data_IF_567047489022
#
_entry.id   IF_567047489022
#
_cell.length_a   1.000
_cell.length_b   1.000
_cell.length_c   1.000
_cell.angle_alpha   90.00
_cell.angle_beta   90.00
_cell.angle_gamma   90.00
#
_symmetry.space_group_name_H-M   'P 1'
#
loop_
_entity.id
_entity.type
_entity.pdbx_description
1 polymer ?
#
# COMPACT_ATOMS: atom_id res chain seq x y z
N UNK A 1 -18.25 9.15 4.08
CA UNK A 1 -16.98 7.86 3.57
C UNK A 1 -17.22 6.25 3.63
N UNK A 2 -17.50 5.87 2.80
CA UNK A 2 -17.80 4.36 3.28
C UNK A 2 -16.66 3.33 3.01
N UNK A 3 -16.85 1.97 3.84
CA UNK A 3 -15.85 0.97 3.32
C UNK A 3 -17.34 -0.30 2.41
N UNK A 4 -16.07 -0.69 1.19
CA UNK A 4 -16.28 -1.91 1.02
C UNK A 4 -15.95 -3.33 1.25
N UNK A 5 -15.91 -4.49 1.47
CA UNK A 5 -15.90 -5.05 1.83
C UNK A 5 -16.09 -6.39 1.21
N UNK A 6 -15.71 -7.05 -0.21
CA UNK A 6 -15.91 -8.20 -0.93
C UNK A 6 -15.26 -9.80 -0.34
N UNK A 7 -15.81 -10.38 0.12
CA UNK A 7 -15.30 -11.72 0.71
C UNK A 7 -15.94 -12.79 -0.42
N UNK A 8 -14.71 -13.40 -1.33
CA UNK A 8 -14.58 -14.39 -2.37
C UNK A 8 -13.42 -15.30 -2.21
N UNK A 9 -13.39 -15.82 -1.06
CA UNK A 9 -12.44 -16.48 0.04
C UNK A 9 -12.20 -18.02 -0.85
N UNK A 10 -13.17 -18.11 -1.21
CA UNK A 10 -13.50 -19.86 -2.22
C UNK A 10 -13.76 -19.69 -3.44
N UNK A 11 -13.88 -18.53 -4.14
CA UNK A 11 -13.84 -18.35 -5.35
C UNK A 11 -12.30 -18.90 -6.04
N UNK A 12 -12.63 -19.81 -7.15
CA UNK A 12 -11.38 -20.29 -7.83
C UNK A 12 -11.55 -19.61 -9.32
N UNK A 13 -10.60 -19.06 -9.76
CA UNK A 13 -10.37 -18.98 -10.99
C UNK A 13 -9.72 -17.48 -11.58
N UNK A 14 -10.00 -16.77 -12.22
CA UNK A 14 -8.66 -15.61 -12.55
C UNK A 14 -9.89 -14.20 -12.75
N UNK A 15 -9.71 -13.31 -12.36
CA UNK A 15 -10.68 -12.09 -12.07
C UNK A 15 -9.70 -10.94 -12.52
N UNK A 16 -10.32 -9.78 -12.58
CA UNK A 16 -9.30 -8.73 -13.52
C UNK A 16 -10.21 -7.33 -13.16
N UNK A 17 -9.36 -6.79 -12.43
CA UNK A 17 -9.95 -5.06 -12.21
C UNK A 17 -9.11 -4.33 -13.21
N UNK A 18 -9.99 -4.15 -14.48
CA UNK A 18 -9.14 -3.00 -15.76
C UNK A 18 -10.06 -2.08 -16.33
N UNK A 19 -9.69 -0.97 -15.99
CA UNK A 19 -10.30 0.43 -16.17
C UNK A 19 -11.05 1.21 -15.10
N UNK A 20 -10.98 0.75 -13.93
CA UNK A 20 -11.06 1.26 -12.90
C UNK A 20 -10.18 2.67 -12.61
N UNK A 21 -10.47 3.70 -13.13
CA UNK A 21 -9.70 4.79 -13.17
C UNK A 21 -10.35 6.17 -11.99
N UNK A 22 -9.79 6.39 -11.42
CA UNK A 22 -9.58 8.21 -10.08
C UNK A 22 -10.67 7.44 -9.41
N UNK A 23 -10.53 5.91 -9.16
CA UNK A 23 -11.22 5.43 -7.66
C UNK A 23 -11.01 6.43 -6.41
N UNK A 24 -12.02 7.14 -5.99
CA UNK A 24 -12.12 7.97 -4.75
C UNK A 24 -13.22 7.30 -3.70
N UNK A 25 -13.58 6.00 -3.90
CA UNK A 25 -15.00 5.84 -3.05
C UNK A 25 -14.71 5.48 -1.81
N UNK A 26 -13.66 5.46 -1.02
CA UNK A 26 -12.87 5.41 0.48
C UNK A 26 -12.39 3.48 0.38
N UNK A 27 -12.65 2.95 1.67
CA UNK A 27 -11.35 2.01 1.85
C UNK A 27 -12.32 0.63 0.76
N UNK A 28 -12.04 -0.28 0.76
CA UNK A 28 -11.70 -1.15 -0.40
C UNK A 28 -10.84 -2.33 -0.13
N UNK A 29 -11.62 -3.82 0.47
CA UNK A 29 -10.90 -4.72 0.67
C UNK A 29 -11.64 -5.65 0.17
N UNK A 30 -10.76 -6.45 -0.82
CA UNK A 30 -10.91 -7.75 -1.66
C UNK A 30 -10.59 -8.91 -1.27
N UNK A 31 -10.93 -9.90 -0.66
CA UNK A 31 -10.72 -11.21 -0.39
C UNK A 31 -10.81 -12.38 -1.38
N UNK A 32 -10.02 -13.08 -2.18
CA UNK A 32 -10.00 -14.06 -2.96
C UNK A 32 -8.73 -14.69 -2.96
N UNK A 33 -8.47 -15.56 -1.61
CA UNK A 33 -7.85 -15.73 -1.73
C UNK A 33 -7.17 -17.73 -2.76
N UNK A 34 -8.05 -18.13 -3.15
CA UNK A 34 -8.03 -18.87 -4.42
C UNK A 34 -8.03 -18.61 -5.72
N UNK A 35 -8.10 -17.53 -5.83
CA UNK A 35 -7.99 -16.52 -7.11
C UNK A 35 -6.67 -16.18 -7.84
N UNK A 36 -6.46 -16.07 -8.80
CA UNK A 36 -5.75 -15.14 -9.59
C UNK A 36 -6.19 -13.82 -9.29
N UNK A 37 -5.66 -12.86 -9.63
CA UNK A 37 -6.12 -11.29 -9.94
C UNK A 37 -5.60 -10.75 -10.92
N UNK A 38 -5.83 -10.24 -11.51
CA UNK A 38 -5.19 -9.15 -12.75
C UNK A 38 -5.59 -7.84 -12.63
N UNK A 39 -4.60 -7.19 -12.50
CA UNK A 39 -4.72 -5.68 -12.20
C UNK A 39 -3.75 -5.03 -13.17
N UNK A 40 -5.28 -4.84 -14.12
CA UNK A 40 -5.03 -4.40 -15.62
C UNK A 40 -5.06 -5.49 -16.40
N UNK A 41 -6.00 -4.69 -17.98
CA UNK A 41 -5.22 -6.05 -18.82
C UNK A 41 -5.84 -4.88 -19.98
N UNK A 42 -6.80 -4.30 -20.47
CA UNK A 42 -6.89 -3.70 -21.30
C UNK A 42 -6.82 -2.61 -21.54
N UNK A 43 -6.90 -1.73 -19.94
CA UNK A 43 -6.59 -0.59 -19.70
C UNK A 43 -5.79 -0.92 -18.14
N UNK A 44 -5.04 0.08 -17.55
CA UNK A 44 -5.12 0.52 -16.18
C UNK A 44 -6.31 1.40 -15.15
N UNK A 45 -5.71 0.79 -13.61
CA UNK A 45 -6.38 1.28 -12.66
C UNK A 45 -5.95 2.45 -11.97
N UNK A 46 -6.66 3.31 -11.37
CA UNK A 46 -5.36 4.47 -10.04
C UNK A 46 -6.88 4.38 -8.94
N UNK A 47 -6.04 4.43 -7.84
CA UNK A 47 -6.81 4.86 -6.59
C UNK A 47 -6.53 5.82 -5.69
N UNK A 48 -7.34 6.78 -5.75
CA UNK A 48 -7.01 8.11 -4.87
C UNK A 48 -7.79 8.29 -3.86
N UNK A 49 -7.51 9.36 -2.70
CA UNK A 49 -8.26 10.13 -1.50
C UNK A 49 -8.17 11.33 -2.41
N UNK A 50 -9.69 12.15 -1.61
CA UNK A 50 -9.48 13.42 -1.96
C UNK A 50 -9.71 14.23 -0.83
N UNK A 51 -8.09 15.02 -0.52
CA UNK A 51 -8.25 15.95 0.85
C UNK A 51 -9.88 16.13 1.25
N UNK A 52 -10.10 16.46 2.39
CA UNK A 52 -11.05 16.76 2.78
C UNK A 52 -10.80 17.49 4.30
N UNK A 53 -12.05 17.60 5.16
CA UNK A 53 -11.70 18.31 6.67
C UNK A 53 -10.94 17.62 7.50
N UNK A 54 -10.86 16.09 6.83
CA UNK A 54 -10.94 15.05 7.85
C UNK A 54 -9.15 14.23 7.70
N UNK A 55 -8.98 14.84 6.41
CA UNK A 55 -7.37 14.55 5.92
C UNK A 55 -7.26 12.76 5.67
N UNK A 56 -8.32 12.09 4.95
CA UNK A 56 -8.44 10.70 5.31
C UNK A 56 -8.09 10.51 4.33
N UNK A 57 -7.26 8.89 4.59
CA UNK A 57 -6.36 8.16 3.46
C UNK A 57 -7.23 7.19 3.28
N UNK A 58 -7.39 6.97 1.69
CA UNK A 58 -8.23 5.67 1.45
C UNK A 58 -7.28 4.74 1.46
N UNK A 59 -7.68 3.26 1.95
CA UNK A 59 -7.01 2.53 2.20
C UNK A 59 -7.64 1.03 1.33
N UNK A 60 -6.54 0.23 -0.29
CA UNK A 60 -7.84 -0.50 -0.80
C UNK A 60 -6.63 -1.75 -0.47
N UNK A 61 -6.67 -2.57 -0.11
CA UNK A 61 -6.62 -4.26 -0.11
C UNK A 61 -6.87 -5.13 -1.23
N UNK A 62 -6.30 -6.00 -1.52
CA UNK A 62 -6.52 -6.96 -2.41
C UNK A 62 -6.00 -8.29 -1.95
N UNK A 63 -6.55 -9.40 -1.56
CA UNK A 63 -5.87 -10.45 -0.85
C UNK A 63 -5.95 -11.69 -1.79
N UNK A 64 -5.13 -12.21 -2.16
CA UNK A 64 -5.36 -12.95 -4.03
C UNK A 64 -4.41 -14.38 -4.01
N UNK A 65 -4.69 -15.39 -4.37
CA UNK A 65 -3.50 -16.51 -4.83
C UNK A 65 -2.05 -15.90 -5.06
N UNK A 66 -3.08 -15.26 -6.49
CA UNK A 66 -1.65 -14.47 -7.24
C UNK A 66 -1.86 -13.37 -7.97
N UNK A 67 -1.15 -12.18 -7.95
CA UNK A 67 -1.54 -10.60 -8.76
C UNK A 67 -0.70 -10.29 -9.76
N UNK A 68 -1.40 -10.15 -10.47
CA UNK A 68 -0.20 -9.89 -12.15
C UNK A 68 -0.81 -8.61 -11.97
N UNK A 69 0.16 -7.20 -12.42
CA UNK A 69 -0.03 -5.92 -12.68
C UNK A 69 0.13 -6.10 -14.25
N UNK A 70 -0.46 -6.09 -15.13
CA UNK A 70 -0.40 -6.09 -17.01
C UNK A 70 -0.59 -4.94 -17.61
N UNK A 71 -1.46 -3.89 -16.27
CA UNK A 71 -0.87 -2.73 -17.38
C UNK A 71 -0.67 -1.52 -16.15
N UNK A 72 -0.86 -0.19 -16.96
CA UNK A 72 -0.70 0.93 -15.56
C UNK A 72 -1.36 0.83 -14.45
N UNK A 73 -1.05 0.58 -13.06
CA UNK A 73 -1.56 1.42 -11.90
C UNK A 73 -1.14 2.03 -11.17
N UNK A 74 -1.70 3.68 -10.96
CA UNK A 74 -1.60 4.65 -10.47
C UNK A 74 -2.21 4.78 -9.00
N UNK A 75 -1.09 5.19 -8.15
CA UNK A 75 -1.61 5.20 -6.43
C UNK A 75 -1.53 6.51 -6.20
N UNK A 76 -2.28 7.26 -5.49
CA UNK A 76 -2.91 8.68 -5.37
C UNK A 76 -2.81 10.00 -6.44
N UNK A 77 -3.01 9.66 -7.56
CA UNK A 77 -3.30 10.05 -8.73
C UNK A 77 -3.86 11.83 -9.08
N UNK A 78 -3.41 12.80 -9.83
CA UNK A 78 -4.43 14.01 -9.87
C UNK A 78 -5.58 13.04 -10.36
N UNK A 79 -6.61 13.34 -9.82
CA UNK A 79 -7.86 13.43 -10.61
C UNK A 79 -8.16 14.44 -11.04
N UNK A 80 -8.37 14.52 -12.89
CA UNK A 80 -8.68 15.50 -13.66
C UNK A 80 -7.68 16.20 -14.19
N UNK A 81 -8.27 17.45 -14.17
CA UNK A 81 -7.01 18.81 -14.41
C UNK A 81 -6.18 18.97 -13.19
N UNK A 82 -6.63 18.48 -12.28
CA UNK A 82 -6.35 19.25 -10.94
C UNK A 82 -6.68 20.31 -10.00
N UNK A 83 -7.97 20.76 -10.77
CA UNK A 83 -8.33 22.50 -10.42
C UNK A 83 -9.27 21.68 -9.63
N UNK A 84 -9.39 21.39 -9.41
CA UNK A 84 -11.21 20.38 -8.09
C UNK A 84 -10.22 20.43 -6.76
N UNK A 85 -10.83 19.36 -5.97
CA UNK A 85 -10.44 19.28 -4.81
C UNK A 85 -8.93 17.91 -4.96
N UNK A 86 -7.98 18.48 -4.40
CA UNK A 86 -6.73 17.92 -4.30
C UNK A 86 -6.63 16.59 -3.90
N UNK A 87 -5.35 15.70 -3.84
CA UNK A 87 -5.59 14.37 -3.69
C UNK A 87 -5.11 14.86 -1.63
N UNK A 88 -5.20 13.41 -0.97
CA UNK A 88 -5.03 13.36 0.04
C UNK A 88 -3.53 12.51 0.13
N UNK A 89 -3.80 11.04 0.86
CA UNK A 89 -3.22 9.84 0.89
C UNK A 89 -3.65 9.02 0.26
N UNK A 90 -3.34 7.68 -0.05
CA UNK A 90 -3.59 6.40 -0.22
C UNK A 90 -2.48 5.46 -0.02
N UNK A 91 -2.96 4.26 0.55
CA UNK A 91 -2.61 2.85 0.58
C UNK A 91 -3.03 1.80 -0.26
N UNK A 92 -2.19 1.12 -1.01
CA UNK A 92 -2.03 0.77 -1.78
C UNK A 92 -1.72 -1.08 -0.96
N UNK A 93 -2.40 -1.71 -0.56
CA UNK A 93 -1.87 -3.22 0.01
C UNK A 93 -2.40 -4.46 -1.03
N UNK A 94 -1.14 -5.34 -1.67
CA UNK A 94 -0.85 -6.36 -2.39
C UNK A 94 -1.02 -7.63 -1.45
N UNK A 95 -1.63 -8.58 -1.39
CA UNK A 95 -1.19 -9.66 -0.45
C UNK A 95 -1.42 -10.69 -1.31
N UNK A 96 -0.67 -11.73 -1.70
CA UNK A 96 -0.95 -12.65 -2.37
C UNK A 96 -0.02 -14.22 -1.81
N UNK A 97 -0.80 -15.05 -2.10
CA UNK A 97 -0.31 -16.13 -1.16
C UNK A 97 1.49 -16.94 -1.97
N UNK A 98 1.30 -16.58 -3.57
CA UNK A 98 2.35 -17.34 -4.36
C UNK A 98 3.02 -16.40 -5.30
N UNK A 99 2.38 -15.17 -5.82
CA UNK A 99 3.72 -14.32 -6.20
C UNK A 99 2.80 -12.91 -6.69
N UNK A 100 3.50 -11.93 -6.52
CA UNK A 100 2.92 -10.13 -7.04
C UNK A 100 4.28 -10.30 -8.61
N UNK A 101 3.68 -10.13 -9.38
CA UNK A 101 4.41 -10.05 -10.68
C UNK A 101 3.75 -8.48 -11.36
N UNK A 102 4.38 -8.08 -12.44
CA UNK A 102 4.31 -7.27 -13.46
C UNK A 102 4.70 -7.44 -14.29
N UNK A 103 3.97 -7.24 -15.77
CA UNK A 103 4.22 -7.68 -17.21
C UNK A 103 5.34 -6.01 -17.41
N UNK A 104 5.94 -6.39 -18.89
CA UNK A 104 7.30 -5.46 -19.06
C UNK A 104 6.63 -3.91 -19.50
N UNK A 105 5.88 -3.76 -20.08
CA UNK A 105 5.19 -2.65 -20.04
C UNK A 105 4.17 -2.25 -19.14
N UNK A 106 3.95 -2.56 -18.33
CA UNK A 106 3.34 -2.39 -16.91
C UNK A 106 4.18 -0.71 -16.05
N UNK A 107 3.15 0.07 -15.70
CA UNK A 107 4.17 1.11 -15.00
C UNK A 107 3.12 1.29 -13.80
N UNK A 108 3.58 1.48 -12.69
CA UNK A 108 3.55 1.37 -11.15
C UNK A 108 3.97 2.95 -10.91
N UNK A 109 2.86 3.25 -10.70
CA UNK A 109 3.16 5.31 -10.33
C UNK A 109 2.56 5.43 -9.05
N UNK A 110 3.50 6.02 -8.19
CA UNK A 110 2.89 6.73 -6.82
C UNK A 110 3.45 7.75 -6.91
N UNK A 111 2.56 8.91 -6.55
CA UNK A 111 2.23 10.04 -6.46
C UNK A 111 2.99 10.15 -4.70
N UNK A 112 2.43 11.73 -4.79
CA UNK A 112 2.98 12.27 -3.29
C UNK A 112 1.79 11.67 -2.96
N UNK A 113 2.17 11.33 -1.18
CA UNK A 113 1.43 10.59 -0.30
C UNK A 113 0.81 9.20 -0.77
N UNK A 114 1.11 8.71 -1.66
CA UNK A 114 1.17 7.28 -1.94
C UNK A 114 2.22 5.83 -1.05
N UNK A 115 1.81 4.84 -0.84
CA UNK A 115 1.94 3.92 -0.44
C UNK A 115 1.87 2.50 -1.41
N UNK A 116 2.80 1.94 -1.39
CA UNK A 116 2.37 0.47 -1.70
C UNK A 116 3.10 -0.69 -0.61
N UNK A 117 1.59 -1.54 -0.03
CA UNK A 117 2.34 -2.52 0.29
C UNK A 117 2.15 -4.00 -0.24
N UNK A 118 3.36 -5.16 -0.31
CA UNK A 118 3.27 -6.06 -1.24
C UNK A 118 3.62 -6.73 0.27
N UNK A 119 3.13 -8.39 0.25
CA UNK A 119 2.90 -9.18 1.29
C UNK A 119 3.12 -10.55 0.32
N UNK A 120 4.10 -11.32 -0.04
CA UNK A 120 4.09 -12.48 -0.71
C UNK A 120 5.27 -13.39 -0.63
N UNK A 121 5.11 -14.40 -1.24
CA UNK A 121 6.26 -15.28 -1.32
C UNK A 121 7.46 -14.79 -2.18
N UNK A 122 7.07 -13.91 -3.48
CA UNK A 122 7.97 -13.15 -4.29
C UNK A 122 7.29 -12.11 -5.05
N UNK A 123 8.24 -11.44 -5.25
CA UNK A 123 7.69 -10.13 -6.19
C UNK A 123 8.58 -9.80 -7.61
N UNK A 124 8.48 -9.67 -7.86
CA UNK A 124 8.64 -9.95 -9.97
C UNK A 124 8.10 -8.24 -10.30
N UNK A 125 8.58 -7.63 -10.44
CA UNK A 125 8.32 -5.71 -10.96
C UNK A 125 8.93 -5.98 -11.97
N UNK A 126 8.55 -6.40 -13.56
CA UNK A 126 9.08 -6.07 -14.83
C UNK A 126 9.13 -4.85 -15.26
N UNK A 127 8.43 -4.60 -15.28
CA UNK A 127 8.03 -2.66 -15.88
C UNK A 127 8.42 -2.05 -14.70
N UNK A 128 8.34 -0.38 -15.35
CA UNK A 128 8.54 0.54 -14.59
C UNK A 128 8.24 1.03 -13.19
N UNK A 129 8.76 0.83 -12.26
CA UNK A 129 7.93 1.58 -10.73
C UNK A 129 8.76 2.93 -10.66
N UNK A 130 7.55 3.86 -10.84
CA UNK A 130 7.92 5.14 -10.45
C UNK A 130 7.61 5.67 -9.23
N UNK A 131 8.23 6.29 -8.32
CA UNK A 131 8.15 6.86 -7.04
C UNK A 131 8.09 8.40 -7.17
N UNK A 132 7.25 8.81 -6.27
CA UNK A 132 7.20 10.43 -6.23
C UNK A 132 6.82 11.03 -7.72
N UNK A 133 6.41 10.82 -8.72
CA UNK A 133 5.77 11.22 -10.01
C UNK A 133 5.42 12.77 -9.45
N UNK A 134 5.39 13.96 -10.59
CA UNK A 134 4.99 15.11 -10.65
C UNK A 134 3.38 15.03 -10.41
N UNK A 135 2.44 15.56 -9.54
CA UNK A 135 1.17 15.10 -9.01
C UNK A 135 0.76 16.33 -9.81
N UNK A 136 1.10 17.64 -10.15
CA UNK A 136 0.37 19.04 -10.34
C UNK A 136 1.37 19.34 -11.59
N UNK A 137 1.08 19.61 -12.92
CA UNK A 137 1.36 20.53 -13.99
C UNK A 137 1.97 22.01 -13.08
N UNK A 138 3.44 21.98 -13.44
CA UNK A 138 3.85 23.21 -12.43
C UNK A 138 4.13 23.37 -11.13
N UNK A 139 3.95 22.41 -10.63
CA UNK A 139 4.45 22.34 -9.00
C UNK A 139 5.39 21.55 -8.74
N UNK A 140 6.48 22.09 -9.50
CA UNK A 140 7.69 21.17 -9.33
C UNK A 140 8.56 21.57 -8.08
N UNK A 141 8.25 22.22 -7.32
CA UNK A 141 9.09 22.36 -5.54
C UNK A 141 8.39 21.86 -5.11
N UNK A 142 6.86 20.86 -5.39
CA UNK A 142 6.32 20.11 -4.37
C UNK A 142 6.90 19.04 -3.87
N UNK A 143 7.80 19.08 -2.52
CA UNK A 143 8.10 17.32 -2.03
C UNK A 143 7.01 16.51 -2.82
N UNK A 144 7.46 15.21 -2.97
CA UNK A 144 6.59 14.09 -3.40
C UNK A 144 6.75 13.15 -2.55
N UNK A 145 6.40 12.75 -1.68
CA UNK A 145 6.49 11.45 -1.02
C UNK A 145 6.35 10.33 -0.83
N UNK A 146 6.65 8.95 -1.01
CA UNK A 146 6.40 8.26 -1.54
C UNK A 146 6.60 6.71 -0.88
N UNK A 147 6.23 5.74 -0.70
CA UNK A 147 6.82 4.90 0.05
C UNK A 147 6.53 3.33 -0.81
N UNK A 148 7.44 2.29 -1.01
CA UNK A 148 7.37 1.29 -1.77
C UNK A 148 7.41 0.19 0.26
N UNK A 149 6.75 -0.93 1.04
CA UNK A 149 6.60 -1.88 1.84
C UNK A 149 6.76 -2.41 1.27
N UNK A 150 7.81 -3.74 1.71
CA UNK A 150 7.96 -4.47 1.34
C UNK A 150 8.80 -5.68 2.22
N UNK A 151 8.40 -5.50 3.13
CA UNK A 151 8.82 -5.56 4.58
C UNK A 151 8.57 -7.45 4.62
N UNK A 152 6.89 -7.94 4.65
CA UNK A 152 6.07 -8.70 4.37
C UNK A 152 6.26 -9.84 3.20
N UNK A 153 7.52 -9.61 1.98
CA UNK A 153 7.47 -10.27 1.32
C UNK A 153 8.85 -11.39 2.18
N UNK A 154 8.26 -12.74 2.22
CA UNK A 154 9.08 -13.53 2.77
C UNK A 154 10.40 -14.16 1.44
N UNK A 155 10.43 -14.06 0.02
CA UNK A 155 11.19 -14.59 -0.48
C UNK A 155 11.92 -13.56 -0.98
N UNK A 156 12.10 -13.23 -2.67
CA UNK A 156 12.82 -12.15 -3.08
C UNK A 156 11.90 -10.99 -3.81
N UNK A 157 12.13 -9.89 -3.63
CA UNK A 157 12.01 -8.79 -4.73
C UNK A 157 12.89 -8.34 -5.52
N UNK A 158 12.34 -8.49 -7.07
CA UNK A 158 12.73 -7.90 -7.69
C UNK A 158 12.09 -6.58 -8.30
N UNK A 159 13.04 -5.43 -8.47
CA UNK A 159 12.38 -4.31 -8.95
C UNK A 159 13.44 -4.23 -10.60
N UNK A 160 12.90 -4.82 -11.64
CA UNK A 160 13.12 -4.63 -12.70
C UNK A 160 13.97 -3.04 -13.37
N UNK A 161 13.16 -2.08 -13.31
CA UNK A 161 13.58 -1.03 -13.74
C UNK A 161 12.47 -0.12 -12.29
N UNK A 162 13.70 1.05 -11.68
CA UNK A 162 12.99 1.64 -10.76
C UNK A 162 13.51 3.38 -11.18
N UNK A 163 12.28 4.05 -10.79
CA UNK A 163 12.31 5.83 -11.58
C UNK A 163 12.14 6.47 -10.17
N UNK A 164 12.89 7.09 -10.04
CA UNK A 164 12.47 8.42 -8.49
C UNK A 164 12.52 9.83 -9.14
N UNK A 165 11.47 10.45 -8.65
CA UNK A 165 11.41 11.74 -9.24
C UNK A 165 10.49 12.00 -10.31
N UNK A 166 10.48 13.06 -10.75
CA UNK A 166 9.94 13.50 -12.13
C UNK A 166 9.85 15.33 -11.82
N UNK A 167 10.86 16.08 -12.29
CA UNK A 167 10.86 17.24 -12.15
C UNK A 167 10.49 17.74 -10.95
N UNK A 168 10.83 17.40 -9.91
CA UNK A 168 10.77 17.47 -8.42
C UNK A 168 11.35 17.15 -7.67
N UNK A 169 11.38 17.56 -6.42
CA UNK A 169 12.36 17.24 -5.05
C UNK A 169 11.77 15.84 -4.69
N UNK A 170 11.30 14.76 -5.34
CA UNK A 170 10.80 13.84 -4.74
C UNK A 170 11.87 12.57 -3.46
N UNK A 171 10.89 12.40 -2.67
CA UNK A 171 11.82 11.87 -1.31
C UNK A 171 10.66 10.23 -1.59
N UNK A 172 11.81 9.20 -1.88
CA UNK A 172 11.42 8.16 -1.68
C UNK A 172 11.51 7.49 -0.78
N UNK A 173 10.70 6.16 0.04
CA UNK A 173 10.96 5.50 0.77
C UNK A 173 10.85 4.15 0.68
N UNK A 174 12.16 3.07 0.60
CA UNK A 174 11.83 1.91 0.58
C UNK A 174 12.26 0.75 1.60
N UNK A 175 11.08 0.14 2.68
CA UNK A 175 11.19 -0.21 3.12
C UNK A 175 11.38 -1.92 2.61
N UNK A 176 12.52 -2.64 2.74
CA UNK A 176 12.75 -3.34 1.62
C UNK A 176 12.77 -4.92 2.75
N UNK A 177 12.68 -6.08 1.91
CA UNK A 177 12.59 -7.37 2.22
C UNK A 177 14.39 -7.64 2.38
N UNK A 178 14.41 -8.64 3.31
CA UNK A 178 16.07 -9.09 2.94
C UNK A 178 16.56 -9.31 1.88
N UNK A 179 16.17 -9.48 0.68
CA UNK A 179 16.41 -9.91 -0.49
C UNK A 179 15.83 -9.41 -1.11
N UNK A 180 15.96 -7.79 -1.68
CA UNK A 180 15.78 -6.90 -2.97
C UNK A 180 16.28 -6.28 -3.74
N UNK A 181 16.56 -6.71 -5.08
CA UNK A 181 17.35 -6.69 -6.36
C UNK A 181 16.30 -5.42 -6.88
N UNK A 182 17.56 -3.96 -7.25
CA UNK A 182 17.15 -3.45 -8.12
C UNK A 182 17.78 -3.48 -9.46
N UNK A 183 17.20 -3.45 -10.67
CA UNK A 183 17.82 -3.43 -11.68
C UNK A 183 18.34 -2.19 -11.97
N UNK A 184 18.06 -1.27 -13.40
CA UNK A 184 18.00 -0.01 -13.51
C UNK A 184 17.67 0.96 -12.23
N UNK A 185 17.90 1.70 -12.18
CA UNK A 185 17.91 2.81 -11.12
C UNK A 185 17.96 4.45 -11.98
N UNK A 186 16.50 5.04 -12.05
CA UNK A 186 16.57 6.43 -12.30
C UNK A 186 16.33 7.25 -11.56
N UNK A 187 17.51 8.16 -11.35
CA UNK A 187 16.81 9.51 -10.01
C UNK A 187 17.18 10.70 -10.77
N UNK A 188 16.20 11.67 -10.72
CA UNK A 188 15.82 12.77 -11.18
C UNK A 188 17.32 13.84 -10.06
N UNK A 189 17.23 14.86 -10.15
CA UNK A 189 18.71 15.78 -10.07
C UNK A 189 18.37 15.89 -8.74
N UNK A 190 17.62 16.21 -8.23
CA UNK A 190 17.11 17.00 -6.69
C UNK A 190 16.14 15.37 -6.12
N UNK A 191 15.95 14.14 -6.45
CA UNK A 191 15.27 13.09 -5.55
C UNK A 191 16.00 12.73 -4.78
N UNK A 192 15.31 11.87 -3.18
CA UNK A 192 15.99 11.35 -2.64
C UNK A 192 15.21 9.69 -3.05
N UNK A 193 16.24 9.14 -2.19
CA UNK A 193 15.94 7.65 -2.14
C UNK A 193 16.39 7.14 -1.01
N UNK A 194 15.64 6.05 0.31
CA UNK A 194 16.08 6.22 0.93
C UNK A 194 15.48 4.91 1.43
N UNK A 195 16.63 3.79 1.12
CA UNK A 195 16.41 2.33 1.54
C UNK A 195 16.81 1.55 2.45
N UNK A 196 15.48 0.93 3.79
CA UNK A 196 15.69 0.53 4.85
C UNK A 196 15.69 -0.81 4.93
N UNK A 197 16.61 -1.80 4.74
CA UNK A 197 16.58 -2.62 5.56
C UNK A 197 16.19 -3.09 6.98
N UNK A 198 15.88 -5.08 6.40
CA UNK A 198 15.34 -5.31 8.01
C UNK A 198 16.85 -5.04 8.99
N UNK A 199 16.14 -5.31 10.25
CA UNK A 199 16.82 -5.06 11.71
C UNK A 199 17.30 -6.69 11.31
N UNK A 200 18.62 -7.50 11.89
CA UNK A 200 19.49 -8.22 12.75
C UNK A 200 17.68 -9.59 12.52
N UNK A 201 17.13 -9.07 13.50
CA UNK A 201 15.94 -9.85 14.23
C UNK A 201 14.81 -10.09 13.36
N UNK A 202 15.20 -9.77 12.07
CA UNK A 202 13.68 -9.16 11.06
C UNK A 202 12.94 -8.24 11.94
N UNK A 203 11.63 -7.70 10.87
CA UNK A 203 10.47 -6.61 11.67
C UNK A 203 9.59 -7.33 12.46
N UNK A 204 9.63 -7.00 13.57
CA UNK A 204 8.25 -7.18 14.62
C UNK A 204 7.18 -7.38 13.62
N UNK A 205 6.00 -8.03 13.82
CA UNK A 205 5.05 -8.02 13.91
C UNK A 205 4.50 -6.52 14.78
N UNK A 206 3.41 -5.77 14.17
CA UNK A 206 2.81 -4.75 15.37
C UNK A 206 1.76 -5.95 16.22
N UNK A 207 1.64 -5.75 17.53
CA UNK A 207 0.91 -6.80 18.48
C UNK A 207 -0.69 -6.25 18.10
N UNK A 208 -1.26 -7.59 17.66
CA UNK A 208 -2.52 -7.49 16.91
C UNK A 208 -3.58 -7.28 18.46
N UNK A 209 -3.69 -6.43 18.64
CA UNK A 209 -4.92 -5.75 19.74
C UNK A 209 -6.14 -5.86 18.89
N UNK A 210 -6.51 -7.19 19.20
CA UNK A 210 -7.48 -7.94 19.35
C UNK A 210 -8.38 -7.49 20.72
N UNK A 211 -8.58 -6.30 21.20
CA UNK A 211 -8.87 -6.96 22.27
C UNK A 211 -10.51 -7.57 22.21
N UNK A 212 -10.64 -8.84 22.26
CA UNK A 212 -12.08 -9.82 22.48
C UNK A 212 -12.54 -8.49 24.01
N UNK A 213 -13.44 -7.93 22.85
CA UNK A 213 -14.59 -7.46 24.32
C UNK A 213 -15.22 -8.45 24.56
N UNK A 214 -15.04 -9.77 25.45
CA UNK A 214 -15.95 -10.48 26.20
C UNK A 214 -15.61 -10.68 27.91
N UNK A 215 -16.99 -9.60 28.60
CA UNK A 215 -17.55 -9.87 29.77
C UNK A 215 -16.98 -8.94 30.67
N UNK A 216 -17.61 -7.96 30.50
CA UNK A 216 -17.43 -7.51 32.40
C UNK A 216 -17.89 -8.63 33.29
N UNK A 217 -17.67 -9.09 33.97
CA UNK A 217 -18.57 -10.12 35.09
C UNK A 217 -18.36 -9.16 36.39
N UNK A 218 -19.60 -8.21 36.27
CA UNK A 218 -19.74 -7.51 37.75
C UNK A 218 -20.11 -8.84 38.64
N UNK A 219 -19.16 -8.91 39.68
CA UNK A 219 -19.85 -9.74 40.90
C UNK A 219 -19.22 -8.64 42.12
N UNK A 220 -20.36 -8.05 42.89
CA UNK A 220 -20.23 -7.43 43.74
C UNK A 220 -19.75 -7.99 44.79
N UNK A 221 -19.42 -7.19 45.72
CA UNK A 221 -19.29 -7.82 47.60
C UNK A 221 -18.09 -8.65 47.98
N UNK A 222 -17.04 -8.18 48.53
CA UNK A 222 -17.48 -8.33 49.98
C UNK A 222 -16.35 -7.55 51.23
N UNK A 223 -17.08 -7.03 52.06
CA UNK A 223 -15.93 -5.73 53.11
C UNK A 223 -16.09 -6.62 53.97
N UNK A 224 -15.04 -6.81 54.65
CA UNK A 224 -14.43 -7.13 55.94
C UNK A 224 -12.83 -6.35 56.42
N UNK A 225 -13.58 -4.98 57.65
CA UNK A 225 -12.88 -4.92 58.61
C UNK A 225 -10.98 -4.73 58.68
N UNK A 226 -10.41 -3.96 59.05
CA UNK A 226 -9.64 -3.23 60.24
C UNK A 226 -9.00 -4.43 61.34
N UNK A 227 -7.48 -3.89 61.24
CA UNK A 227 -7.24 -3.83 62.31
C UNK A 227 -5.78 -2.73 62.27
N UNK A 228 -5.50 -2.00 63.35
CA UNK A 228 -4.38 -0.81 63.42
C UNK A 228 -3.22 -0.93 63.83
N UNK A 229 -1.95 -0.39 63.23
CA UNK A 229 -1.29 0.31 64.12
C UNK A 229 -0.23 1.34 63.75
N UNK A 230 0.10 2.11 64.59
CA UNK A 230 0.61 3.42 65.05
C UNK A 230 2.04 3.70 64.51
N UNK A 231 2.33 5.20 64.22
CA UNK A 231 3.08 5.87 64.71
C UNK A 231 2.76 7.38 64.37
#
# INVERSE_FOLDING_TARGET
WNKLEVDMKDAVGTYKLSGLRNFTGGDLDVNMQKATLRLGQFNGNSFTSFKDSADRTTRVEFNAKNISIDNFLEINNRVGSGAGRKASSTVLTLQASEGITSGKNAEISLYDGATLNLASNSVKLMGNVWMGRLQYVGAYLAPSYSTINTSKVTGEVNFNHLTVGDHNAAQAGIIASKKTYIGTLDLWQSAGLNIIAPPEGGYKDKPNNTNSQSGAKNDKNESAKNDKQDS
#
